data_IF_224435909494
#
_entry.id   IF_224435909494
#
_cell.length_a   1.000
_cell.length_b   1.000
_cell.length_c   1.000
_cell.angle_alpha   90.00
_cell.angle_beta   90.00
_cell.angle_gamma   90.00
#
_symmetry.space_group_name_H-M   'P 1'
#
loop_
_entity.id
_entity.type
_entity.pdbx_description
1 polymer ?
#
# COMPACT_ATOMS: atom_id res chain seq x y z
N UNK A 1 29.13 2.25 30.17
CA UNK A 1 27.42 2.86 30.58
C UNK A 1 26.77 1.45 30.08
N UNK A 2 26.04 0.99 31.30
CA UNK A 2 25.27 -0.29 31.07
C UNK A 2 24.00 0.76 30.46
N UNK A 3 23.71 0.11 29.88
CA UNK A 3 22.51 0.29 28.61
C UNK A 3 20.88 0.75 29.83
N UNK A 4 20.13 1.84 29.89
CA UNK A 4 18.67 1.79 30.06
C UNK A 4 18.07 0.58 29.96
N UNK A 5 17.50 0.13 30.45
CA UNK A 5 16.61 -0.92 30.16
C UNK A 5 15.35 -0.31 29.26
N UNK A 6 14.92 -0.48 28.22
CA UNK A 6 13.64 0.08 27.08
C UNK A 6 12.38 -0.61 27.76
N UNK A 7 11.61 -0.92 28.53
CA UNK A 7 10.78 -1.46 29.12
C UNK A 7 9.71 -2.46 28.01
N UNK A 8 9.39 -1.15 26.50
CA UNK A 8 9.37 -1.29 25.50
C UNK A 8 9.45 -2.84 24.90
N UNK A 9 10.87 -2.86 24.53
CA UNK A 9 11.18 -4.54 24.21
C UNK A 9 10.91 -5.31 25.10
N UNK A 10 10.33 -5.63 26.37
CA UNK A 10 9.97 -6.50 26.72
C UNK A 10 8.25 -6.94 26.51
N UNK A 11 7.56 -5.82 25.91
CA UNK A 11 6.53 -6.13 26.02
C UNK A 11 6.16 -6.46 24.09
N UNK A 12 5.27 -8.17 23.84
CA UNK A 12 5.54 -8.44 22.80
C UNK A 12 4.26 -7.53 21.67
N UNK A 13 3.22 -6.65 22.56
CA UNK A 13 2.06 -6.33 21.95
C UNK A 13 2.98 -5.08 21.21
N UNK A 14 3.67 -4.01 22.18
CA UNK A 14 4.50 -3.61 21.17
C UNK A 14 5.28 -3.44 20.27
N UNK A 15 5.89 -5.07 20.38
CA UNK A 15 7.26 -5.19 19.82
C UNK A 15 6.09 -5.40 18.09
N UNK A 16 5.11 -6.12 18.24
CA UNK A 16 4.36 -6.40 16.98
C UNK A 16 3.73 -5.07 16.25
N UNK A 17 3.29 -4.13 17.18
CA UNK A 17 3.11 -2.80 16.72
C UNK A 17 4.01 -1.83 15.52
N UNK A 18 5.28 -2.24 16.69
CA UNK A 18 6.60 -1.84 15.50
C UNK A 18 6.66 -1.93 14.45
N UNK A 19 6.77 -3.45 14.46
CA UNK A 19 7.28 -4.39 13.61
C UNK A 19 6.25 -3.94 12.32
N UNK A 20 4.46 -4.02 12.76
CA UNK A 20 3.62 -3.21 11.73
C UNK A 20 4.30 -1.92 10.92
N UNK A 21 4.40 -1.18 12.06
CA UNK A 21 4.77 0.35 11.57
C UNK A 21 5.59 0.79 10.65
N UNK A 22 7.00 -0.20 10.91
CA UNK A 22 8.39 -0.43 9.98
C UNK A 22 7.81 -1.05 8.48
N UNK A 23 6.59 -2.01 8.56
CA UNK A 23 6.33 -2.44 7.22
C UNK A 23 5.24 -1.59 6.48
N UNK A 24 4.76 -1.12 7.55
CA UNK A 24 3.85 -0.01 6.47
C UNK A 24 4.63 1.40 6.09
N UNK A 25 5.36 1.72 6.73
CA UNK A 25 6.39 3.01 6.41
C UNK A 25 7.46 2.37 5.36
N UNK A 26 8.14 1.22 5.22
CA UNK A 26 8.77 0.73 4.24
C UNK A 26 7.78 0.62 2.84
N UNK A 27 6.92 0.26 2.72
CA UNK A 27 5.72 0.88 1.85
C UNK A 27 5.46 1.82 1.38
N UNK A 28 5.17 2.53 2.25
CA UNK A 28 4.90 4.13 1.81
C UNK A 28 6.09 4.90 1.23
N UNK A 29 7.59 4.68 2.20
CA UNK A 29 8.51 5.09 1.27
C UNK A 29 8.93 4.91 -0.31
N UNK A 30 8.31 3.35 0.15
CA UNK A 30 8.87 2.83 -1.78
C UNK A 30 7.71 3.28 -2.90
N UNK A 31 6.62 3.63 -2.19
CA UNK A 31 5.69 4.79 -3.17
C UNK A 31 6.32 6.14 -3.50
N UNK A 32 6.68 6.36 -2.15
CA UNK A 32 6.91 8.14 -2.04
C UNK A 32 7.75 8.31 -2.81
N UNK A 33 9.25 7.43 -2.86
CA UNK A 33 10.57 7.58 -3.81
C UNK A 33 9.81 7.07 -5.53
N UNK A 34 8.77 6.85 -5.69
CA UNK A 34 8.65 6.79 -6.95
C UNK A 34 8.08 8.07 -7.64
N UNK A 35 7.06 8.60 -6.82
CA UNK A 35 6.38 9.30 -6.76
C UNK A 35 7.26 10.76 -6.98
N UNK A 36 8.12 10.96 -6.53
CA UNK A 36 8.85 11.85 -6.12
C UNK A 36 10.50 11.85 -7.31
N UNK A 37 10.17 11.02 -8.61
CA UNK A 37 10.99 11.28 -9.68
C UNK A 37 10.97 12.06 -10.23
N UNK A 38 12.18 12.53 -10.99
CA UNK A 38 12.28 13.37 -12.20
C UNK A 38 11.67 13.23 -13.33
N UNK A 39 10.89 13.85 -14.13
CA UNK A 39 10.21 13.57 -15.08
C UNK A 39 8.90 12.90 -15.17
N UNK A 40 8.72 12.44 -14.34
CA UNK A 40 7.51 11.83 -13.96
C UNK A 40 5.90 12.16 -14.70
N UNK A 41 5.23 10.98 -15.67
CA UNK A 41 4.66 11.23 -16.63
C UNK A 41 3.07 11.07 -15.35
N UNK A 42 1.90 12.10 -16.20
CA UNK A 42 0.87 11.81 -14.99
C UNK A 42 0.14 10.04 -14.79
N UNK A 43 0.32 9.52 -16.03
CA UNK A 43 -0.13 7.85 -16.00
C UNK A 43 1.21 6.97 -15.49
N UNK A 44 2.20 7.52 -15.45
CA UNK A 44 2.65 7.08 -13.93
C UNK A 44 2.80 7.12 -12.88
N UNK A 45 2.22 8.26 -12.45
CA UNK A 45 1.83 8.50 -11.15
C UNK A 45 0.15 7.85 -11.14
N UNK A 46 -0.40 7.72 -11.95
CA UNK A 46 -1.24 6.76 -11.83
C UNK A 46 -1.49 5.68 -12.04
N UNK A 47 -0.22 4.98 -11.75
CA UNK A 47 -0.14 3.78 -12.21
C UNK A 47 0.80 3.17 -10.94
N UNK A 48 1.55 4.22 -10.85
CA UNK A 48 2.17 3.35 -8.96
C UNK A 48 1.03 4.06 -7.70
N UNK A 49 -0.03 4.81 -7.70
CA UNK A 49 -1.04 5.03 -7.08
C UNK A 49 -2.03 3.59 -6.67
N UNK A 50 -2.22 3.68 -7.82
CA UNK A 50 -3.66 2.37 -8.22
C UNK A 50 -3.20 1.48 -8.09
N UNK A 51 -1.60 0.37 -8.18
CA UNK A 51 -0.67 -0.57 -7.98
C UNK A 51 -0.62 -0.32 -6.25
N UNK A 52 -0.52 0.45 -5.98
CA UNK A 52 0.06 0.83 -4.11
C UNK A 52 -1.91 0.62 -3.76
N UNK A 53 -2.74 1.09 -4.02
CA UNK A 53 -3.92 1.03 -3.66
C UNK A 53 -4.45 -0.46 -3.96
N UNK A 54 -4.03 -1.42 -4.87
CA UNK A 54 -4.60 -2.73 -4.90
C UNK A 54 -2.83 -3.47 -3.93
N UNK A 55 -2.23 -2.86 -4.10
CA UNK A 55 -1.49 -3.67 -2.74
C UNK A 55 -1.94 -3.94 -0.98
N UNK A 56 -2.29 -2.10 -0.72
CA UNK A 56 -3.02 -2.21 0.44
C UNK A 56 -4.24 -3.41 0.60
N UNK A 57 -4.80 -3.35 -0.27
CA UNK A 57 -6.32 -4.35 -0.36
C UNK A 57 -5.78 -5.94 -0.10
N UNK A 58 -4.37 -5.97 -1.08
CA UNK A 58 -4.64 -7.34 -1.02
C UNK A 58 -3.39 -7.74 0.42
N UNK A 59 -2.57 -6.54 1.21
CA UNK A 59 -2.25 -7.00 2.23
C UNK A 59 -3.40 -7.01 3.18
N UNK A 60 -4.43 -6.49 3.57
CA UNK A 60 -4.95 -6.29 4.19
C UNK A 60 -6.10 -7.94 4.37
N UNK A 61 -5.79 -8.42 2.96
CA UNK A 61 -6.49 -9.93 2.88
C UNK A 61 -5.97 -10.70 3.52
N UNK A 62 -4.75 -10.77 3.09
CA UNK A 62 -3.86 -11.85 3.75
C UNK A 62 -3.43 -11.84 5.27
N UNK A 63 -3.49 -10.91 5.85
CA UNK A 63 -3.53 -10.43 7.13
C UNK A 63 -4.81 -11.52 8.04
N UNK A 64 -6.43 -11.15 7.05
CA UNK A 64 -6.95 -12.16 7.38
C UNK A 64 -7.19 -13.44 8.03
N UNK A 65 -6.32 -13.67 6.57
CA UNK A 65 -5.84 -15.13 6.61
C UNK A 65 -4.81 -15.90 7.21
N UNK A 66 -3.92 -15.33 8.00
CA UNK A 66 -2.84 -14.90 8.74
C UNK A 66 -2.06 -15.26 7.72
N UNK A 67 -1.35 -14.55 6.66
CA UNK A 67 -0.27 -14.96 5.83
C UNK A 67 0.78 -13.72 6.00
N UNK A 68 1.49 -14.01 6.50
CA UNK A 68 2.91 -12.63 6.25
C UNK A 68 3.72 -12.87 5.31
N UNK A 69 3.22 -13.39 4.77
CA UNK A 69 4.93 -13.57 3.67
C UNK A 69 5.57 -12.39 2.91
N UNK A 70 4.40 -11.37 2.53
CA UNK A 70 4.18 -9.94 2.36
C UNK A 70 4.71 -8.82 3.08
N UNK A 71 5.25 -8.70 4.64
CA UNK A 71 5.33 -8.30 5.32
C UNK A 71 6.56 -9.05 6.68
N UNK A 72 7.83 -9.33 6.04
CA UNK A 72 8.46 -10.01 6.87
C UNK A 72 8.75 -9.61 8.35
N UNK A 73 8.77 -8.51 8.52
CA UNK A 73 9.01 -7.42 9.76
C UNK A 73 7.62 -8.08 10.60
N UNK A 74 6.27 -8.41 10.36
CA UNK A 74 5.85 -8.69 11.05
C UNK A 74 5.56 -10.74 11.54
N UNK A 75 5.95 -10.83 10.19
CA UNK A 75 6.74 -12.91 9.96
C UNK A 75 7.39 -12.99 11.40
N UNK A 76 8.49 -12.77 11.45
CA UNK A 76 9.28 -12.67 12.82
C UNK A 76 8.86 -12.27 14.24
N UNK A 77 8.28 -11.18 14.26
CA UNK A 77 7.68 -11.45 15.71
C UNK A 77 6.02 -11.78 16.34
N UNK A 78 5.80 -12.66 14.89
CA UNK A 78 4.54 -13.63 14.80
C UNK A 78 3.19 -12.95 15.82
N UNK A 79 2.74 -12.32 15.23
CA UNK A 79 1.60 -11.18 16.14
C UNK A 79 0.23 -12.16 16.71
N UNK A 80 -0.75 -11.70 17.33
CA UNK A 80 -1.61 -12.38 17.98
C UNK A 80 -2.81 -12.13 16.66
N UNK A 81 -3.97 -12.97 16.64
CA UNK A 81 -4.93 -12.95 15.54
C UNK A 81 -5.55 -11.19 15.89
N UNK A 82 -5.46 -10.84 17.42
CA UNK A 82 -6.19 -9.62 17.62
C UNK A 82 -5.55 -8.38 17.04
N UNK A 83 -3.95 -8.35 17.13
CA UNK A 83 -3.27 -7.78 16.30
C UNK A 83 -3.38 -7.84 14.64
N UNK A 84 -3.41 -9.22 14.07
CA UNK A 84 -3.76 -9.25 12.36
C UNK A 84 -5.31 -8.68 12.03
N UNK A 85 -5.89 -8.32 13.01
CA UNK A 85 -7.38 -8.02 12.73
C UNK A 85 -6.95 -6.60 12.54
N UNK A 86 -6.61 -5.73 13.89
CA UNK A 86 -6.16 -4.76 13.52
C UNK A 86 -5.31 -3.86 12.68
N UNK A 87 -4.43 -4.76 12.27
CA UNK A 87 -3.31 -3.77 11.39
C UNK A 87 -4.38 -4.40 9.74
N UNK A 88 -5.19 -5.54 9.27
CA UNK A 88 -6.25 -5.31 8.40
C UNK A 88 -6.31 -4.71 8.07
N UNK A 89 -7.45 -3.71 9.18
CA UNK A 89 -8.55 -3.34 9.17
C UNK A 89 -7.41 -1.59 9.02
N UNK A 90 -6.38 -1.85 9.64
CA UNK A 90 -5.64 0.07 9.60
C UNK A 90 -5.56 -0.37 7.70
N UNK A 91 -4.70 -1.09 7.10
CA UNK A 91 -4.59 -1.56 5.19
C UNK A 91 -5.42 -1.02 4.76
N UNK A 92 -6.96 -1.56 5.40
CA UNK A 92 -8.42 -1.03 4.86
C UNK A 92 -8.47 1.00 4.87
N UNK A 93 -8.64 0.72 6.01
CA UNK A 93 -8.59 2.62 6.35
C UNK A 93 -7.53 3.14 5.55
N UNK A 94 -6.75 2.46 5.16
CA UNK A 94 -5.74 3.81 4.50
C UNK A 94 -5.17 3.31 2.79
N UNK A 95 -6.01 1.85 2.62
CA UNK A 95 -6.71 2.01 1.10
C UNK A 95 -7.75 3.00 0.84
N UNK A 96 -8.85 3.14 1.75
CA UNK A 96 -9.78 4.04 1.70
C UNK A 96 -9.55 5.55 1.36
N UNK A 97 -8.67 5.85 2.43
CA UNK A 97 -7.78 7.44 2.15
C UNK A 97 -7.16 7.55 1.34
N UNK A 98 -6.86 6.73 0.96
CA UNK A 98 -6.20 6.70 -0.58
C UNK A 98 -7.04 6.89 -1.73
N UNK A 99 -8.34 6.24 -1.71
CA UNK A 99 -9.14 6.11 -2.64
C UNK A 99 -9.95 7.34 -2.68
N UNK A 100 -10.27 8.16 -1.62
CA UNK A 100 -10.83 9.23 -1.42
C UNK A 100 -9.49 10.56 -1.62
N UNK A 101 -8.39 10.58 -1.54
CA UNK A 101 -7.59 11.39 -1.84
C UNK A 101 -6.82 11.21 -2.99
N UNK A 102 -7.28 10.75 -4.20
CA UNK A 102 -7.13 10.24 -5.59
C UNK A 102 -8.53 9.59 -6.22
N UNK A 103 -9.39 10.47 -5.31
CA UNK A 103 -11.02 10.15 -6.26
C UNK A 103 -10.83 10.57 -7.87
N UNK A 104 -10.37 11.92 -8.11
CA UNK A 104 -10.41 12.49 -9.27
C UNK A 104 -9.40 11.60 -10.32
N UNK A 105 -8.71 11.10 -9.87
CA UNK A 105 -8.12 9.58 -11.25
C UNK A 105 -9.11 9.00 -11.59
N UNK A 106 -10.27 8.60 -11.20
CA UNK A 106 -11.32 7.98 -11.74
C UNK A 106 -12.04 9.10 -12.99
N UNK A 107 -11.94 10.12 -13.04
CA UNK A 107 -12.20 10.75 -13.91
C UNK A 107 -11.31 10.39 -15.42
N UNK A 108 -10.40 10.40 -15.28
CA UNK A 108 -9.14 9.99 -16.25
C UNK A 108 -8.58 8.72 -16.66
N UNK A 109 -9.31 7.68 -15.34
CA UNK A 109 -8.93 6.45 -15.55
C UNK A 109 -8.97 5.91 -17.38
N UNK A 110 -9.85 6.30 -17.96
CA UNK A 110 -10.20 5.40 -19.64
C UNK A 110 -8.96 5.97 -20.25
N UNK A 111 -8.65 7.61 -20.07
CA UNK A 111 -7.59 8.00 -21.19
C UNK A 111 -6.07 7.65 -20.61
N UNK A 112 -5.88 7.18 -19.09
CA UNK A 112 -4.79 6.67 -18.37
C UNK A 112 -4.62 5.40 -19.17
N UNK A 113 -5.63 4.26 -19.02
CA UNK A 113 -5.69 3.03 -19.33
C UNK A 113 -5.01 2.77 -20.88
N UNK A 114 -5.96 3.77 -22.27
CA UNK A 114 -5.17 3.72 -23.15
C UNK A 114 -4.00 4.34 -23.62
N UNK A 115 -3.43 5.05 -22.62
CA UNK A 115 -1.91 5.24 -22.69
C UNK A 115 -1.07 4.02 -22.20
N UNK A 116 -1.55 3.59 -20.68
CA UNK A 116 -0.72 2.53 -20.71
C UNK A 116 -0.85 1.20 -20.66
N UNK A 117 -2.01 0.72 -21.19
CA UNK A 117 -2.27 -0.34 -22.26
C UNK A 117 -2.80 -0.75 -23.26
N UNK A 118 -2.52 0.67 -24.19
CA UNK A 118 -3.25 0.63 -25.49
C UNK A 118 -3.82 -0.39 -26.10
N UNK A 119 -3.26 -1.47 -26.32
CA UNK A 119 -3.67 -3.25 -26.57
C UNK A 119 -4.60 -3.92 -25.98
N UNK A 120 -5.31 -3.02 -24.26
CA UNK A 120 -6.33 -3.80 -23.72
C UNK A 120 -7.53 -2.81 -23.85
N UNK A 121 -7.21 -1.49 -24.39
CA UNK A 121 -7.98 -0.58 -24.38
C UNK A 121 -9.76 -1.35 -25.45
N UNK A 122 -10.82 -1.03 -25.05
CA UNK A 122 -11.82 -1.47 -25.89
C UNK A 122 -11.52 -0.27 -27.02
N UNK A 123 -12.18 0.04 -28.00
CA UNK A 123 -11.92 0.30 -29.31
C UNK A 123 -12.70 1.27 -29.48
N UNK A 124 -14.08 0.84 -29.10
CA UNK A 124 -15.24 1.94 -29.30
C UNK A 124 -15.09 3.01 -27.89
N UNK A 125 -14.14 3.13 -27.14
CA UNK A 125 -13.68 3.72 -25.89
C UNK A 125 -12.87 5.03 -26.43
N UNK A 126 -12.23 4.74 -27.23
CA UNK A 126 -10.98 5.49 -27.82
C UNK A 126 -11.46 6.57 -28.08
N UNK A 127 -11.21 7.91 -27.98
CA UNK A 127 -11.33 9.19 -28.66
C UNK A 127 -11.17 9.24 -30.18
N UNK A 128 -12.38 9.96 -30.79
CA UNK A 128 -12.37 9.65 -31.97
C UNK A 128 -10.74 10.45 -32.82
N UNK A 129 -10.18 11.54 -32.15
CA UNK A 129 -9.17 12.29 -32.74
C UNK A 129 -7.55 11.66 -32.32
N UNK A 130 -7.87 10.30 -31.93
CA UNK A 130 -6.33 9.66 -32.20
C UNK A 130 -6.21 8.49 -33.49
#
# INVERSE_FOLDING_TARGET
MKGKDIPEFSDKHWIADLAFAIGMTTLMNELNTKLQGKGLFAYEMFSFVTAFMRKLKFLSSQLKINILTHMPTLKEVKPSADHLDKYSSMFAALHDEFSRRFEDFKAVESEMHLIYSPFTCCVDNAPSDI
#
